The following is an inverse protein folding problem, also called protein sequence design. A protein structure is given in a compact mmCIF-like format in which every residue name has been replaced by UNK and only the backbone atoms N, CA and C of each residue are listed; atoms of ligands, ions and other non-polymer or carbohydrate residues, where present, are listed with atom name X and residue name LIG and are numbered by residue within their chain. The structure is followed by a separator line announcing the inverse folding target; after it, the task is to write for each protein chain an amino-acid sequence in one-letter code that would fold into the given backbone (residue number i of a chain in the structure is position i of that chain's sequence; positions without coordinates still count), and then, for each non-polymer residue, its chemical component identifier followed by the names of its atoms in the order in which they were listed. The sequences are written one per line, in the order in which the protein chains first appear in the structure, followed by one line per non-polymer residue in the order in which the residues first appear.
data_IF_582887582802
#
_entry.id   IF_582887582802
#
_cell.length_a   1.000
_cell.length_b   1.000
_cell.length_c   1.000
_cell.angle_alpha   90.00
_cell.angle_beta   90.00
_cell.angle_gamma   90.00
#
_symmetry.space_group_name_H-M   'P 1'
#
loop_
_entity.id
_entity.type
_entity.pdbx_description
1 polymer ?
#
# COMPACT_ATOMS: atom_id res chain seq x y z
N UNK A 1 56.31 -75.28 38.15
CA UNK A 1 56.09 -73.61 38.28
C UNK A 1 56.41 -72.68 36.91
N UNK A 2 57.52 -72.83 36.40
CA UNK A 2 57.89 -72.08 35.40
C UNK A 2 57.22 -72.10 33.59
N UNK A 3 56.67 -73.36 33.50
CA UNK A 3 55.56 -73.46 32.94
C UNK A 3 54.11 -72.76 32.62
N UNK A 4 53.26 -72.69 34.16
CA UNK A 4 52.70 -72.17 34.30
C UNK A 4 52.76 -70.84 34.24
N UNK A 5 53.73 -70.03 35.02
CA UNK A 5 54.07 -68.68 34.66
C UNK A 5 53.63 -68.17 33.42
N UNK A 6 54.71 -68.69 32.20
CA UNK A 6 54.89 -68.53 31.05
C UNK A 6 53.47 -68.50 30.21
N UNK A 7 52.67 -69.68 30.50
CA UNK A 7 51.59 -69.99 29.96
C UNK A 7 50.69 -68.33 30.11
N UNK A 8 50.74 -68.56 31.77
CA UNK A 8 50.12 -67.34 32.31
C UNK A 8 50.30 -65.94 31.62
N UNK A 9 51.54 -65.56 31.47
CA UNK A 9 52.32 -64.57 30.63
C UNK A 9 51.61 -64.29 28.93
N UNK A 10 51.65 -65.50 28.29
CA UNK A 10 51.56 -65.80 26.93
C UNK A 10 49.81 -65.09 26.91
N UNK A 11 49.16 -65.59 27.81
CA UNK A 11 47.46 -65.58 27.71
C UNK A 11 47.11 -64.11 28.09
N UNK A 12 47.65 -63.14 29.00
CA UNK A 12 47.86 -61.93 29.54
C UNK A 12 48.07 -61.01 28.31
N UNK A 13 49.42 -61.88 27.58
CA UNK A 13 49.50 -60.69 26.48
C UNK A 13 48.94 -61.02 25.53
N UNK A 14 48.18 -62.08 24.85
CA UNK A 14 47.21 -62.12 23.88
C UNK A 14 45.80 -61.47 24.09
N UNK A 15 45.42 -60.99 25.50
CA UNK A 15 44.02 -60.65 26.07
C UNK A 15 44.47 -58.90 26.13
N UNK A 16 45.46 -58.20 26.02
CA UNK A 16 46.11 -57.00 25.80
C UNK A 16 46.23 -56.89 24.31
N UNK A 17 46.98 -57.73 23.78
CA UNK A 17 46.83 -57.30 21.95
C UNK A 17 45.14 -57.26 21.62
N UNK A 18 44.34 -58.09 22.00
CA UNK A 18 43.01 -58.62 21.49
C UNK A 18 42.28 -57.35 22.08
N UNK A 19 42.40 -56.55 23.48
CA UNK A 19 41.53 -55.43 23.78
C UNK A 19 42.36 -54.41 22.84
N UNK A 20 43.72 -53.95 23.05
CA UNK A 20 44.55 -53.19 21.72
C UNK A 20 43.52 -52.69 20.27
N UNK A 21 43.32 -54.52 20.14
CA UNK A 21 42.72 -54.02 18.16
C UNK A 21 41.39 -53.97 18.76
N UNK A 22 40.65 -54.29 19.32
CA UNK A 22 38.92 -53.83 19.68
C UNK A 22 38.87 -52.41 20.05
N UNK A 23 40.21 -51.64 20.36
CA UNK A 23 39.90 -50.10 21.06
C UNK A 23 40.50 -49.48 19.57
N UNK A 24 41.14 -50.03 18.69
CA UNK A 24 41.54 -49.05 17.24
C UNK A 24 39.88 -49.71 16.50
N UNK A 25 39.18 -50.62 16.80
CA UNK A 25 38.27 -50.96 15.90
C UNK A 25 36.87 -50.04 16.53
N UNK A 26 37.10 -49.66 17.65
CA UNK A 26 35.98 -48.93 18.28
C UNK A 26 36.24 -47.00 17.93
N UNK A 27 37.49 -47.05 17.92
CA UNK A 27 38.28 -45.63 17.31
C UNK A 27 37.49 -45.04 15.82
N UNK A 28 37.88 -46.17 14.99
CA UNK A 28 37.05 -46.35 13.73
C UNK A 28 36.05 -46.00 13.34
N UNK A 29 34.73 -47.18 14.11
CA UNK A 29 33.72 -46.68 14.62
C UNK A 29 33.30 -44.99 14.95
N UNK A 30 34.10 -44.57 15.73
CA UNK A 30 33.79 -43.13 16.44
C UNK A 30 33.97 -42.34 15.00
N UNK A 31 35.11 -42.82 14.31
CA UNK A 31 35.12 -41.94 13.15
C UNK A 31 34.40 -41.68 11.94
N UNK A 32 33.63 -43.22 11.74
CA UNK A 32 32.46 -43.59 11.06
C UNK A 32 31.49 -42.86 11.31
N UNK A 33 30.95 -42.09 12.72
CA UNK A 33 30.07 -41.96 13.18
C UNK A 33 30.42 -40.62 13.25
N UNK A 34 31.28 -39.79 13.27
CA UNK A 34 31.45 -38.54 12.62
C UNK A 34 31.06 -38.36 11.70
N UNK A 35 31.50 -39.01 10.45
CA UNK A 35 31.38 -38.90 9.36
C UNK A 35 29.57 -38.90 8.80
N UNK A 36 28.83 -39.69 9.40
CA UNK A 36 27.27 -39.86 9.52
C UNK A 36 26.71 -38.57 9.59
N UNK A 37 27.20 -37.94 11.01
CA UNK A 37 27.17 -36.65 11.77
C UNK A 37 26.68 -35.52 10.75
N UNK A 38 28.63 -35.60 10.02
CA UNK A 38 28.32 -34.40 9.28
C UNK A 38 27.29 -34.86 7.95
N UNK A 39 26.58 -35.73 7.70
CA UNK A 39 25.42 -35.69 6.58
C UNK A 39 24.21 -34.50 7.19
N UNK A 40 23.93 -34.78 8.69
CA UNK A 40 22.82 -33.78 8.81
C UNK A 40 23.05 -32.57 8.26
N UNK A 41 24.13 -31.92 7.94
CA UNK A 41 24.24 -30.59 7.84
C UNK A 41 23.82 -30.33 6.35
N UNK A 42 23.33 -31.51 5.77
CA UNK A 42 22.75 -31.57 4.26
C UNK A 42 21.68 -31.93 4.24
N UNK A 43 20.78 -32.25 5.84
CA UNK A 43 19.47 -32.72 5.80
C UNK A 43 19.41 -34.16 6.72
N UNK A 44 18.49 -33.51 7.27
CA UNK A 44 17.55 -35.26 7.90
C UNK A 44 16.96 -35.85 7.60
N UNK A 45 17.62 -37.68 6.95
CA UNK A 45 17.59 -38.35 6.07
C UNK A 45 16.98 -39.39 7.04
N UNK A 46 16.14 -40.17 6.55
CA UNK A 46 16.09 -41.83 7.47
C UNK A 46 17.35 -42.70 7.41
N UNK A 47 17.65 -42.61 6.25
CA UNK A 47 19.08 -42.87 6.27
C UNK A 47 20.24 -42.76 6.87
N UNK A 48 20.63 -41.39 7.39
CA UNK A 48 21.66 -40.76 8.29
C UNK A 48 21.01 -41.32 9.34
N UNK A 49 19.98 -41.35 9.94
CA UNK A 49 19.38 -41.16 11.84
C UNK A 49 19.42 -43.51 11.24
N UNK A 50 19.89 -43.98 10.53
CA UNK A 50 19.25 -45.47 10.64
C UNK A 50 21.16 -45.88 10.44
N UNK A 51 22.06 -45.17 9.57
CA UNK A 51 23.25 -45.37 9.97
C UNK A 51 23.97 -44.95 11.27
N UNK A 52 23.55 -43.67 11.55
CA UNK A 52 23.49 -43.43 12.74
C UNK A 52 23.96 -43.93 14.40
N UNK A 53 22.47 -45.17 13.65
CA UNK A 53 22.06 -46.10 15.10
C UNK A 53 23.16 -47.07 14.74
N UNK A 54 22.92 -47.95 13.62
CA UNK A 54 23.61 -48.85 13.18
C UNK A 54 25.51 -48.43 13.21
N UNK A 55 26.00 -47.41 13.37
CA UNK A 55 27.50 -47.14 14.16
C UNK A 55 27.51 -46.98 15.51
N UNK A 56 26.50 -46.45 16.16
CA UNK A 56 26.74 -46.70 17.49
C UNK A 56 26.31 -48.20 17.90
N UNK A 57 25.64 -49.19 17.49
CA UNK A 57 25.62 -50.36 18.28
C UNK A 57 26.78 -50.91 17.87
N UNK A 58 27.60 -50.39 17.01
CA UNK A 58 28.92 -51.30 16.85
C UNK A 58 30.04 -50.86 18.13
N UNK A 59 30.28 -49.44 17.92
CA UNK A 59 30.43 -48.70 19.61
C UNK A 59 30.48 -49.39 20.52
N UNK A 60 28.91 -49.54 20.98
CA UNK A 60 28.51 -50.00 22.36
C UNK A 60 29.22 -51.90 22.50
N UNK A 61 28.96 -52.25 21.46
CA UNK A 61 29.08 -53.75 21.11
C UNK A 61 30.77 -53.76 21.44
N UNK A 62 31.42 -53.07 20.72
CA UNK A 62 33.06 -52.91 20.56
C UNK A 62 33.68 -52.46 22.47
N UNK A 63 32.97 -52.09 23.16
CA UNK A 63 33.05 -51.34 24.57
C UNK A 63 32.82 -52.55 25.30
N UNK A 64 31.58 -53.15 25.42
CA UNK A 64 31.49 -54.46 25.64
C UNK A 64 32.84 -55.43 26.08
N UNK A 65 33.03 -56.09 24.16
CA UNK A 65 33.70 -56.99 24.30
C UNK A 65 35.23 -56.18 25.21
N UNK A 66 35.24 -55.10 25.17
CA UNK A 66 36.69 -54.85 25.75
C UNK A 66 36.42 -55.07 27.46
N UNK A 67 35.18 -54.02 27.90
CA UNK A 67 34.90 -54.77 29.20
C UNK A 67 34.89 -56.14 29.54
N UNK A 68 34.27 -57.04 28.95
CA UNK A 68 34.59 -58.24 29.13
C UNK A 68 35.76 -59.00 29.14
N UNK A 69 36.48 -58.49 28.05
CA UNK A 69 38.20 -59.09 28.04
C UNK A 69 39.09 -58.33 29.08
N UNK A 70 38.92 -57.40 29.68
CA UNK A 70 39.92 -56.62 30.46
C UNK A 70 39.84 -57.27 31.92
N UNK A 71 40.65 -57.50 32.57
CA UNK A 71 41.13 -57.42 33.84
C UNK A 71 41.34 -56.55 34.49
N UNK A 72 41.54 -55.53 34.19
CA UNK A 72 41.64 -54.00 34.33
C UNK A 72 40.37 -53.15 34.85
N UNK A 73 40.68 -52.72 36.26
CA UNK A 73 39.61 -52.40 37.48
C UNK A 73 39.30 -50.89 36.61
N UNK A 74 40.92 -50.14 35.76
CA UNK A 74 40.91 -48.74 35.05
C UNK A 74 40.37 -48.75 34.41
N UNK A 75 40.63 -49.79 33.38
CA UNK A 75 39.91 -49.84 32.27
C UNK A 75 38.43 -50.22 32.43
N UNK A 76 37.64 -51.14 33.18
CA UNK A 76 36.34 -50.98 33.49
C UNK A 76 35.62 -49.64 33.82
N UNK A 77 36.41 -48.83 34.71
CA UNK A 77 36.05 -47.24 34.76
C UNK A 77 36.04 -46.74 33.88
N UNK A 78 37.25 -46.95 32.80
CA UNK A 78 37.04 -45.72 31.51
C UNK A 78 35.69 -46.03 30.48
N UNK A 79 35.59 -47.28 30.36
CA UNK A 79 34.17 -48.19 29.83
C UNK A 79 33.00 -47.21 30.36
N UNK A 80 32.59 -47.54 31.69
CA UNK A 80 31.74 -46.84 32.08
C UNK A 80 31.71 -45.41 31.70
N UNK A 81 32.82 -44.46 31.70
CA UNK A 81 32.75 -43.19 31.51
C UNK A 81 32.45 -42.94 29.70
N UNK A 82 32.86 -43.76 28.80
CA UNK A 82 32.22 -43.90 27.47
C UNK A 82 31.23 -44.03 27.48
N UNK A 83 30.99 -45.18 27.79
CA UNK A 83 29.09 -45.70 27.51
C UNK A 83 28.11 -44.10 28.49
N UNK A 84 28.46 -43.57 29.19
CA UNK A 84 27.67 -42.49 29.94
C UNK A 84 27.89 -41.36 28.73
N UNK A 85 29.10 -40.96 28.05
CA UNK A 85 29.21 -40.43 27.13
C UNK A 85 28.80 -40.40 25.52
N UNK A 86 28.85 -41.72 25.03
CA UNK A 86 27.76 -42.34 24.20
C UNK A 86 26.44 -42.53 24.33
N UNK A 87 26.14 -42.32 25.19
CA UNK A 87 24.41 -42.05 25.75
C UNK A 87 24.13 -40.78 25.42
N UNK A 88 24.66 -39.99 26.06
CA UNK A 88 25.04 -38.66 26.23
C UNK A 88 24.84 -38.03 24.59
N UNK A 89 26.13 -38.53 23.71
CA UNK A 89 26.33 -38.16 22.29
C UNK A 89 24.76 -38.83 21.70
N UNK A 90 24.35 -39.82 21.90
CA UNK A 90 23.20 -40.21 21.14
C UNK A 90 21.77 -39.08 21.58
N UNK A 91 21.35 -38.77 22.62
CA UNK A 91 20.51 -37.42 23.11
C UNK A 91 20.84 -36.43 22.62
N UNK A 92 22.23 -36.07 22.50
CA UNK A 92 22.37 -34.78 21.51
C UNK A 92 22.27 -34.77 20.44
N UNK A 93 22.62 -36.15 19.60
CA UNK A 93 21.93 -36.32 18.32
C UNK A 93 20.33 -36.02 17.49
N UNK A 94 19.93 -36.85 18.43
CA UNK A 94 18.39 -36.96 18.34
C UNK A 94 17.72 -35.41 18.46
N UNK A 95 18.54 -34.53 19.55
CA UNK A 95 17.94 -33.36 19.60
C UNK A 95 18.25 -32.34 18.28
N UNK A 96 19.51 -32.56 18.05
CA UNK A 96 20.40 -31.83 16.62
C UNK A 96 19.33 -32.40 15.50
N UNK A 97 18.97 -33.45 15.46
CA UNK A 97 18.17 -34.11 14.13
C UNK A 97 16.83 -33.98 14.53
N UNK A 98 16.33 -33.40 15.70
CA UNK A 98 14.86 -32.23 15.75
C UNK A 98 15.06 -31.21 15.25
N UNK A 99 15.99 -30.20 15.66
CA UNK A 99 15.99 -28.92 15.61
C UNK A 99 16.47 -28.86 14.19
N UNK A 100 17.03 -29.40 13.20
CA UNK A 100 17.43 -29.07 12.06
C UNK A 100 16.15 -29.80 11.00
N UNK A 101 15.21 -30.69 11.22
CA UNK A 101 13.94 -31.04 11.21
C UNK A 101 12.71 -29.58 11.13
N UNK A 102 13.02 -29.12 12.43
CA UNK A 102 12.07 -27.94 13.19
C UNK A 102 12.58 -26.91 12.33
N UNK A 103 13.66 -26.56 11.96
CA UNK A 103 14.28 -24.93 11.12
C UNK A 103 13.45 -25.50 9.09
N UNK A 104 13.61 -26.83 9.13
CA UNK A 104 13.33 -26.90 7.95
C UNK A 104 11.86 -26.88 7.44
N UNK A 105 10.85 -26.49 8.84
CA UNK A 105 9.53 -26.74 8.57
C UNK A 105 9.52 -25.29 8.88
N UNK A 106 9.95 -24.49 9.56
CA UNK A 106 10.11 -22.95 9.51
C UNK A 106 10.83 -22.07 8.72
N UNK A 107 11.21 -22.51 7.76
CA UNK A 107 11.84 -21.84 6.92
C UNK A 107 11.20 -21.95 5.72
N UNK A 108 10.14 -22.78 5.35
CA UNK A 108 8.87 -23.09 4.81
C UNK A 108 7.96 -22.19 4.72
N UNK A 109 7.56 -22.41 6.16
CA UNK A 109 6.48 -21.46 6.58
C UNK A 109 6.65 -20.00 6.74
N UNK A 110 8.13 -19.38 6.47
CA UNK A 110 8.71 -18.46 6.53
C UNK A 110 8.52 -17.44 4.75
N UNK A 111 8.73 -19.28 4.07
CA UNK A 111 8.78 -18.76 2.29
C UNK A 111 7.16 -18.31 1.84
N UNK A 112 6.52 -18.69 2.60
CA UNK A 112 5.19 -18.81 2.28
C UNK A 112 4.24 -17.43 2.82
N UNK A 113 4.28 -17.27 3.81
CA UNK A 113 4.24 -15.87 4.83
C UNK A 113 4.84 -14.91 3.63
N UNK A 114 6.33 -14.89 3.31
CA UNK A 114 6.72 -13.81 2.47
C UNK A 114 6.38 -13.37 0.61
N UNK A 115 5.71 -14.82 0.24
CA UNK A 115 5.01 -14.88 -0.93
C UNK A 115 3.63 -13.91 -0.83
N UNK A 116 2.84 -14.41 0.42
CA UNK A 116 1.47 -13.98 0.77
C UNK A 116 1.53 -11.88 1.17
N UNK A 117 2.74 -12.11 1.80
CA UNK A 117 3.01 -10.71 1.87
C UNK A 117 3.22 -9.92 0.42
N UNK A 118 3.83 -10.87 -0.29
CA UNK A 118 3.91 -9.65 -1.72
C UNK A 118 3.10 -10.01 -2.62
N UNK A 119 1.81 -10.50 -2.65
CA UNK A 119 0.85 -10.44 -3.16
C UNK A 119 -0.13 -9.56 -2.61
N UNK A 120 -0.24 -9.91 -1.13
CA UNK A 120 -0.84 -8.60 -0.65
C UNK A 120 -0.21 -7.32 -1.01
N UNK A 121 1.02 -6.71 -0.86
CA UNK A 121 1.44 -5.61 -1.75
C UNK A 121 0.90 -5.15 -2.91
N UNK A 122 1.16 -6.25 -3.39
CA UNK A 122 0.90 -5.76 -5.07
C UNK A 122 -0.84 -5.74 -5.50
N UNK A 123 -1.88 -6.20 -4.92
CA UNK A 123 -2.72 -5.89 -4.44
C UNK A 123 -3.23 -4.18 -3.46
N UNK A 124 -2.39 -4.32 -3.02
CA UNK A 124 -2.17 -2.45 -1.82
C UNK A 124 -2.11 -1.55 -3.18
N UNK A 125 -0.85 -2.01 -3.87
CA UNK A 125 -0.23 -1.37 -4.96
C UNK A 125 -1.11 -0.92 -6.28
N UNK A 126 -2.15 -1.88 -6.31
CA UNK A 126 -2.87 -1.66 -7.61
C UNK A 126 -4.36 -0.76 -7.14
N UNK A 127 -4.33 -1.04 -5.73
CA UNK A 127 -5.62 -0.15 -5.35
C UNK A 127 -5.53 0.94 -5.05
N UNK A 128 -3.85 1.57 -4.62
CA UNK A 128 -3.68 3.39 -5.06
C UNK A 128 -3.49 3.41 -6.15
N UNK A 129 -2.78 3.08 -7.46
CA UNK A 129 -3.11 3.48 -8.62
C UNK A 129 -4.19 3.50 -8.72
N UNK A 130 -5.47 2.80 -8.49
CA UNK A 130 -6.90 2.83 -8.83
C UNK A 130 -7.48 4.06 -8.52
N UNK A 131 -7.20 4.63 -7.19
CA UNK A 131 -7.62 5.81 -6.28
C UNK A 131 -7.10 7.01 -6.46
N UNK A 132 -5.40 6.72 -7.17
CA UNK A 132 -4.80 8.11 -7.71
C UNK A 132 -5.55 8.39 -8.81
N UNK A 133 -6.05 7.36 -9.58
CA UNK A 133 -6.70 7.97 -11.18
C UNK A 133 -8.07 8.42 -10.69
N UNK A 134 -8.63 8.19 -10.05
CA UNK A 134 -10.22 8.85 -9.39
C UNK A 134 -9.83 9.95 -8.77
N UNK A 135 -8.69 10.37 -8.15
CA UNK A 135 -8.37 11.78 -7.27
C UNK A 135 -8.21 12.90 -8.51
N UNK A 136 -7.39 12.06 -9.60
CA UNK A 136 -7.14 13.21 -10.78
C UNK A 136 -8.28 13.35 -11.76
N UNK A 137 -9.01 12.57 -11.97
CA UNK A 137 -10.26 12.70 -12.40
C UNK A 137 -10.74 13.95 -11.29
N UNK A 138 -11.00 13.81 -10.16
CA UNK A 138 -11.84 15.12 -9.28
C UNK A 138 -11.37 16.54 -9.31
N UNK A 139 -9.64 15.99 -9.71
CA UNK A 139 -9.30 18.07 -9.94
C UNK A 139 -9.40 18.29 -10.87
N UNK A 140 -9.75 17.51 -12.48
CA UNK A 140 -9.71 18.33 -13.60
C UNK A 140 -11.58 18.60 -13.62
N UNK A 141 -12.23 18.01 -12.28
CA UNK A 141 -13.86 18.46 -12.30
C UNK A 141 -13.51 20.27 -11.67
N UNK A 142 -12.46 19.87 -10.78
CA UNK A 142 -12.40 21.51 -10.06
C UNK A 142 -11.83 22.39 -10.67
N UNK A 143 -11.09 22.09 -12.27
CA UNK A 143 -10.93 23.29 -12.69
C UNK A 143 -12.04 23.89 -13.62
N UNK A 144 -12.91 22.81 -13.88
CA UNK A 144 -14.50 23.36 -14.89
C UNK A 144 -15.22 23.74 -13.64
N UNK A 145 -15.21 23.63 -12.56
CA UNK A 145 -15.97 24.42 -11.58
C UNK A 145 -15.27 26.16 -11.05
N UNK A 146 -13.38 26.08 -11.57
CA UNK A 146 -13.06 27.37 -11.64
C UNK A 146 -13.13 28.34 -12.90
N UNK A 147 -13.63 27.62 -13.84
CA UNK A 147 -14.08 28.19 -15.53
C UNK A 147 -15.60 28.78 -15.25
N UNK A 148 -16.39 27.56 -14.93
CA UNK A 148 -17.70 28.25 -14.46
C UNK A 148 -17.83 29.98 -13.51
N UNK A 149 -17.22 29.79 -12.38
CA UNK A 149 -16.68 30.77 -11.80
C UNK A 149 -16.39 32.26 -12.62
N UNK A 150 -15.35 32.16 -13.34
CA UNK A 150 -14.97 33.27 -13.73
C UNK A 150 -16.04 33.49 -15.08
N UNK A 151 -17.18 32.68 -15.66
CA UNK A 151 -17.93 32.91 -16.36
C UNK A 151 -19.39 33.60 -15.30
N UNK A 152 -19.39 33.22 -14.29
CA UNK A 152 -20.41 34.00 -13.64
C UNK A 152 -19.66 35.36 -13.54
N UNK A 153 -18.88 35.44 -12.86
CA UNK A 153 -18.28 37.02 -13.10
C UNK A 153 -18.69 37.97 -14.23
N UNK A 154 -18.15 37.58 -15.63
CA UNK A 154 -18.44 37.93 -16.19
C UNK A 154 -19.35 38.35 -16.88
N UNK A 155 -20.75 37.45 -16.35
CA UNK A 155 -22.11 37.78 -16.36
C UNK A 155 -22.65 38.73 -15.57
N UNK A 156 -21.88 38.22 -14.43
CA UNK A 156 -22.37 39.66 -13.53
C UNK A 156 -21.91 40.96 -14.01
N UNK A 157 -20.92 40.88 -14.60
CA UNK A 157 -20.36 42.46 -15.48
C UNK A 157 -21.21 42.73 -16.36
N UNK A 158 -21.99 41.86 -17.27
CA UNK A 158 -22.44 42.53 -18.12
C UNK A 158 -23.80 42.95 -17.36
N UNK A 159 -24.11 42.32 -16.62
CA UNK A 159 -25.69 42.84 -15.73
C UNK A 159 -25.64 43.74 -15.43
N UNK A 160 -24.12 44.08 -14.75
CA UNK A 160 -24.24 46.06 -14.57
C UNK A 160 -23.72 46.70 -15.19
N UNK A 161 -23.38 46.14 -16.93
CA UNK A 161 -24.16 46.96 -18.03
C UNK A 161 -24.75 47.14 -18.29
N UNK A 162 -25.71 46.22 -18.13
CA UNK A 162 -27.21 46.09 -18.66
C UNK A 162 -28.45 47.33 -17.86
N UNK A 163 -27.81 47.39 -15.92
CA UNK A 163 -28.38 48.18 -15.43
C UNK A 163 -27.93 49.52 -15.86
N UNK A 164 -26.76 49.55 -16.10
CA UNK A 164 -26.07 51.50 -16.48
C UNK A 164 -27.31 52.14 -17.67
N UNK A 165 -26.80 51.05 -18.70
CA UNK A 165 -27.97 51.07 -20.12
C UNK A 165 -29.00 51.35 -19.97
N UNK A 166 -30.09 50.39 -19.20
CA UNK A 166 -31.34 50.57 -19.34
C UNK A 166 -31.93 52.20 -18.15
N UNK A 167 -30.84 52.43 -17.30
CA UNK A 167 -30.73 53.90 -16.30
C UNK A 167 -30.70 54.99 -17.49
N UNK A 168 -29.94 54.91 -18.29
CA UNK A 168 -29.62 56.32 -19.28
C UNK A 168 -30.67 55.89 -20.35
N UNK A 169 -31.07 55.20 -20.61
CA UNK A 169 -32.02 54.83 -22.02
C UNK A 169 -33.51 55.51 -20.89
N UNK A 170 -33.65 55.07 -19.91
CA UNK A 170 -35.02 55.94 -19.17
C UNK A 170 -34.47 57.11 -18.99
N UNK A 171 -33.42 57.72 -18.69
CA UNK A 171 -33.22 58.80 -18.43
C UNK A 171 -33.76 59.92 -20.35
N UNK A 172 -33.24 59.16 -21.21
CA UNK A 172 -33.06 59.95 -22.73
C UNK A 172 -35.01 59.56 -22.57
N UNK A 173 -35.74 58.86 -22.42
CA UNK A 173 -36.65 58.68 -22.87
C UNK A 173 -37.86 59.84 -22.18
N UNK A 174 -37.15 60.32 -20.84
CA UNK A 174 -37.57 61.24 -20.10
C UNK A 174 -37.53 62.71 -20.97
N UNK A 175 -36.43 62.82 -21.16
CA UNK A 175 -35.82 63.86 -22.07
C UNK A 175 -36.63 63.88 -23.27
N UNK A 176 -37.12 62.81 -23.81
CA UNK A 176 -37.95 62.76 -25.21
C UNK A 176 -39.51 63.10 -24.93
N UNK A 177 -39.79 62.44 -23.99
CA UNK A 177 -41.40 63.07 -23.25
C UNK A 177 -41.14 64.64 -23.27
N UNK A 178 -40.27 65.19 -22.21
CA UNK A 178 -40.30 66.41 -21.82
C UNK A 178 -40.49 67.55 -23.45
N UNK A 179 -39.31 67.17 -24.21
CA UNK A 179 -39.25 67.86 -25.41
C UNK A 179 -40.81 67.57 -26.53
N UNK A 180 -41.34 66.77 -26.76
CA UNK A 180 -42.37 66.44 -27.38
C UNK A 180 -43.52 67.22 -26.41
N UNK A 181 -43.77 67.38 -25.03
CA UNK A 181 -44.22 68.48 -24.08
C UNK A 181 -44.25 69.77 -24.49
N UNK A 182 -43.16 70.45 -24.85
CA UNK A 182 -42.71 71.70 -24.46
C UNK A 182 -43.38 71.62 -26.18
N UNK A 183 -42.90 71.03 -26.86
CA UNK A 183 -43.12 71.63 -29.01
C UNK A 183 -44.36 71.77 -28.80
N UNK A 184 -45.65 70.44 -27.98
CA UNK A 184 -46.84 70.42 -28.28
C UNK A 184 -47.61 71.71 -27.46
N UNK A 185 -46.96 72.26 -26.63
CA UNK A 185 -47.27 73.54 -26.06
C UNK A 185 -47.14 74.68 -27.11
N UNK A 186 -46.06 74.67 -27.29
CA UNK A 186 -45.50 75.77 -28.14
C UNK A 186 -46.78 76.03 -29.59
N UNK A 187 -46.48 74.86 -30.26
CA UNK A 187 -47.15 75.01 -31.26
C UNK A 187 -49.14 75.48 -31.06
N UNK A 188 -49.51 74.65 -29.97
CA UNK A 188 -50.56 74.79 -29.56
C UNK A 188 -51.09 76.29 -29.31
N UNK A 189 -50.26 77.09 -28.51
CA UNK A 189 -49.91 78.24 -27.96
C UNK A 189 -50.20 79.48 -29.15
N UNK A 190 -48.79 79.48 -30.34
CA UNK A 190 -49.25 79.76 -31.67
C UNK A 190 -50.41 79.65 -32.42
N UNK A 191 -50.56 78.66 -32.69
CA UNK A 191 -52.26 78.55 -33.38
C UNK A 191 -53.31 79.06 -32.89
N UNK A 192 -53.63 78.70 -31.27
CA UNK A 192 -54.36 80.00 -30.20
C UNK A 192 -54.25 81.57 -30.49
N UNK A 193 -52.94 81.87 -30.85
CA UNK A 193 -52.82 83.11 -30.78
C UNK A 193 -53.06 83.41 -32.43
N UNK A 194 -52.84 82.70 -33.20
CA UNK A 194 -53.35 82.89 -34.26
C UNK A 194 -55.39 83.13 -35.07
N UNK A 195 -55.71 82.12 -34.17
CA UNK A 195 -56.81 81.94 -33.90
C UNK A 195 -57.58 82.95 -33.49
N UNK A 196 -56.94 83.20 -32.23
CA UNK A 196 -57.54 84.71 -32.18
C UNK A 196 -57.45 86.27 -32.95
N UNK A 197 -56.48 86.20 -33.09
CA UNK A 197 -56.10 87.18 -34.43
C UNK A 197 -57.27 87.02 -35.61
N UNK A 198 -57.63 85.64 -35.68
CA UNK A 198 -58.49 86.11 -37.48
C UNK A 198 -60.10 86.18 -37.08
N UNK A 199 -60.48 85.58 -35.07
CA UNK A 199 -61.73 86.13 -34.91
C UNK A 199 -61.70 87.21 -34.89
N UNK A 200 -60.56 88.27 -34.26
CA UNK A 200 -60.69 89.46 -34.11
C UNK A 200 -61.14 90.51 -35.51
N UNK A 201 -60.01 90.17 -36.79
CA UNK A 201 -60.27 90.22 -38.38
C UNK A 201 -61.70 89.80 -38.61
N UNK A 202 -62.13 89.07 -38.50
CA UNK A 202 -64.06 88.19 -38.37
C UNK A 202 -64.97 89.34 -37.96
N UNK A 203 -64.65 89.49 -36.70
CA UNK A 203 -65.49 90.25 -36.27
C UNK A 203 -65.56 91.78 -36.56
N UNK A 204 -64.36 92.79 -36.76
CA UNK A 204 -63.69 93.93 -37.85
C UNK A 204 -64.57 93.60 -38.86
N UNK A 205 -64.34 92.94 -39.83
CA UNK A 205 -65.22 92.48 -41.09
C UNK A 205 -66.92 92.51 -40.82
N UNK A 206 -67.10 91.95 -39.71
CA UNK A 206 -68.85 91.50 -39.40
C UNK A 206 -69.41 93.10 -39.03
N UNK A 207 -68.90 93.65 -38.25
CA UNK A 207 -69.10 94.95 -38.04
C UNK A 207 -69.01 95.78 -39.24
N UNK A 208 -68.41 96.00 -39.90
CA UNK A 208 -67.82 96.98 -41.17
C UNK A 208 -69.43 96.39 -41.97
N UNK A 209 -69.65 95.34 -42.45
CA UNK A 209 -70.80 94.70 -42.98
C UNK A 209 -71.98 95.26 -42.38
N UNK A 210 -71.99 95.22 -41.03
CA UNK A 210 -73.59 95.67 -40.50
C UNK A 210 -72.92 97.26 -40.46
N UNK A 211 -72.32 97.91 -40.47
CA UNK A 211 -72.53 99.13 -41.10
C UNK A 211 -72.89 99.78 -42.49
N UNK A 212 -72.44 98.97 -43.24
CA UNK A 212 -73.04 98.78 -44.95
C UNK A 212 -74.16 98.42 -44.84
N UNK A 213 -75.44 97.18 -44.34
CA UNK A 213 -76.50 96.89 -44.47
C UNK A 213 -77.01 98.07 -43.82
N UNK A 214 -76.69 98.36 -42.68
CA UNK A 214 -77.29 99.53 -42.36
C UNK A 214 -77.78 101.13 -42.78
N UNK A 215 -76.37 101.42 -43.82
CA UNK A 215 -76.81 102.23 -44.82
C UNK A 215 -77.81 101.72 -45.61
N UNK A 216 -78.72 100.57 -46.44
CA UNK A 216 -79.16 100.22 -46.90
C UNK A 216 -80.61 99.87 -46.44
N UNK A 217 -80.88 100.00 -45.56
CA UNK A 217 -81.83 99.85 -44.54
C UNK A 217 -83.09 101.38 -45.10
N UNK A 218 -83.64 100.86 -45.72
CA UNK A 218 -84.87 102.36 -46.11
C UNK A 218 -86.01 101.57 -45.35
#
# INVERSE_FOLDING_TARGET
MISGVNAYLDLNRRVDQNVNYISQETVRFAIQRGAVENQVLDGVTATVIDSHKAVQIKINDALKRIEDQSASQAVKTIIEKINADETRHAELFNEVTQNVSDIGTEKVSITDTLKQLGDTLGEAISTIDAEEVELAMEGENLDGMTQISEVIQEVDGIESTIATAVEEQSASSKEIAHNISQASAGEIANQSSQVNLSAETLARLAEGLEKLVNRFKI
#
